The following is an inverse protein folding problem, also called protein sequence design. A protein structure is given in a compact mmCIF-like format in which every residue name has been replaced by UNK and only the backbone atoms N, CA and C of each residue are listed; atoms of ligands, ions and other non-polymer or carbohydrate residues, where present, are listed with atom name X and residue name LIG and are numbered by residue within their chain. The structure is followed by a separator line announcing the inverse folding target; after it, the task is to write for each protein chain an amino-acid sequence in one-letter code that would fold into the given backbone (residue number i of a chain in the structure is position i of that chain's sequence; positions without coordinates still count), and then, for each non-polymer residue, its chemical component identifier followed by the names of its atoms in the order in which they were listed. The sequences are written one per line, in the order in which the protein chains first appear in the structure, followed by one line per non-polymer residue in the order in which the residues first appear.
data_IF_163484150681
#
_entry.id   IF_163484150681
#
_cell.length_a   1.000
_cell.length_b   1.000
_cell.length_c   1.000
_cell.angle_alpha   90.00
_cell.angle_beta   90.00
_cell.angle_gamma   90.00
#
_symmetry.space_group_name_H-M   'P 1'
#
loop_
_entity.id
_entity.type
_entity.pdbx_description
1 polymer ?
#
# COMPACT_ATOMS: atom_id res chain seq x y z
N UNK A 1 -25.41 0.85 -40.60
CA UNK A 1 -25.37 2.21 -39.60
C UNK A 1 -24.67 1.57 -38.39
N UNK A 2 -23.22 1.77 -38.11
CA UNK A 2 -22.55 1.44 -37.08
C UNK A 2 -23.16 2.35 -35.87
N UNK A 3 -23.76 1.81 -35.17
CA UNK A 3 -23.94 2.34 -33.62
C UNK A 3 -22.84 1.57 -32.59
N UNK A 4 -21.70 2.66 -32.22
CA UNK A 4 -20.86 2.65 -31.15
C UNK A 4 -21.42 1.86 -30.32
N UNK A 5 -20.96 0.60 -29.59
CA UNK A 5 -21.50 0.55 -28.26
C UNK A 5 -21.61 1.58 -27.13
N UNK A 6 -23.21 1.72 -26.96
CA UNK A 6 -23.67 2.91 -26.11
C UNK A 6 -23.15 2.34 -24.26
N UNK A 7 -22.30 2.93 -24.12
CA UNK A 7 -21.77 2.69 -22.56
C UNK A 7 -22.69 2.91 -22.06
N UNK A 8 -23.24 1.70 -20.92
CA UNK A 8 -24.12 1.35 -20.00
C UNK A 8 -24.60 3.36 -19.26
N UNK A 9 -26.16 3.53 -19.08
CA UNK A 9 -26.15 5.44 -18.99
C UNK A 9 -25.77 5.55 -17.16
N UNK A 10 -25.82 4.34 -16.51
CA UNK A 10 -25.30 3.78 -15.29
C UNK A 10 -23.80 4.40 -14.97
N UNK A 11 -22.72 4.21 -15.87
CA UNK A 11 -21.25 4.01 -15.32
C UNK A 11 -20.79 5.45 -16.35
N UNK A 12 -21.47 5.60 -17.28
CA UNK A 12 -21.38 7.10 -17.54
C UNK A 12 -20.97 8.77 -16.99
N UNK A 13 -21.64 8.90 -15.95
CA UNK A 13 -21.60 10.08 -15.08
C UNK A 13 -20.62 9.92 -14.05
N UNK A 14 -19.77 8.20 -13.73
CA UNK A 14 -18.53 7.87 -12.99
C UNK A 14 -17.50 8.31 -13.82
N UNK A 15 -17.29 7.90 -15.14
CA UNK A 15 -16.21 8.36 -15.85
C UNK A 15 -15.90 9.79 -16.27
N UNK A 16 -16.86 10.27 -16.75
CA UNK A 16 -16.78 11.90 -16.60
C UNK A 16 -16.43 12.76 -15.17
N UNK A 17 -16.92 11.71 -14.04
CA UNK A 17 -16.38 12.73 -12.97
C UNK A 17 -15.16 12.16 -12.95
N UNK A 18 -14.15 11.31 -12.58
CA UNK A 18 -13.37 10.75 -13.06
C UNK A 18 -12.20 11.88 -13.75
N UNK A 19 -13.17 12.12 -14.86
CA UNK A 19 -12.14 13.04 -15.88
C UNK A 19 -11.86 14.58 -15.38
N UNK A 20 -12.93 14.63 -15.21
CA UNK A 20 -12.80 15.98 -14.35
C UNK A 20 -12.16 16.35 -13.05
N UNK A 21 -12.05 15.27 -12.21
CA UNK A 21 -11.14 15.53 -11.07
C UNK A 21 -9.90 15.53 -12.04
N UNK A 22 -9.34 14.56 -12.73
CA UNK A 22 -8.20 14.24 -13.06
C UNK A 22 -7.87 15.53 -13.99
N UNK A 23 -8.34 16.37 -14.73
CA UNK A 23 -8.58 17.71 -15.68
C UNK A 23 -8.18 18.37 -14.42
N UNK A 24 -9.08 19.14 -13.61
CA UNK A 24 -8.71 19.56 -12.62
C UNK A 24 -7.29 19.45 -11.85
N UNK A 25 -6.95 18.28 -11.10
CA UNK A 25 -5.74 18.42 -10.90
C UNK A 25 -4.49 18.27 -12.01
N UNK A 26 -4.19 18.44 -12.88
CA UNK A 26 -3.61 18.80 -14.01
C UNK A 26 -3.78 20.63 -14.08
N UNK A 27 -5.01 20.92 -14.06
CA UNK A 27 -4.76 22.11 -14.40
C UNK A 27 -4.35 22.98 -13.60
N UNK A 28 -4.87 22.68 -11.90
CA UNK A 28 -3.92 22.58 -10.92
C UNK A 28 -2.67 23.01 -10.72
N UNK A 29 -2.23 21.58 -11.30
CA UNK A 29 -0.57 21.76 -11.35
C UNK A 29 0.13 22.53 -12.08
N UNK A 30 -0.37 22.94 -13.59
CA UNK A 30 -0.23 23.30 -14.75
C UNK A 30 -0.19 24.99 -14.24
N UNK A 31 -1.39 25.40 -13.81
CA UNK A 31 -1.37 26.87 -13.15
C UNK A 31 -0.20 26.99 -12.08
N UNK A 32 0.30 26.12 -11.10
CA UNK A 32 1.08 26.23 -10.17
C UNK A 32 2.53 26.65 -11.06
N UNK A 33 2.61 25.81 -11.95
CA UNK A 33 3.57 25.34 -12.69
C UNK A 33 4.45 26.88 -13.65
N UNK A 34 3.15 27.60 -14.42
CA UNK A 34 3.32 28.48 -15.26
C UNK A 34 3.20 29.94 -14.28
N UNK A 35 2.05 30.06 -12.91
CA UNK A 35 2.27 31.10 -12.53
C UNK A 35 3.46 31.11 -10.87
N UNK A 36 3.80 30.01 -11.00
CA UNK A 36 5.10 30.02 -9.95
C UNK A 36 6.31 30.26 -10.52
N UNK A 37 7.11 31.25 -9.33
CA UNK A 37 8.22 31.79 -9.66
C UNK A 37 9.51 30.85 -9.88
N UNK A 38 10.25 30.60 -11.18
CA UNK A 38 10.83 29.96 -11.33
C UNK A 38 12.68 30.37 -10.67
N UNK A 39 12.62 30.12 -9.37
CA UNK A 39 13.85 30.44 -8.47
C UNK A 39 14.81 28.77 -8.25
N UNK A 40 15.24 28.72 -9.04
CA UNK A 40 16.77 27.36 -9.37
C UNK A 40 17.94 27.78 -8.60
N UNK A 41 17.94 27.88 -7.26
CA UNK A 41 19.20 28.11 -6.60
C UNK A 41 19.69 26.19 -6.19
N UNK A 42 20.75 26.30 -6.64
CA UNK A 42 21.85 25.21 -6.40
C UNK A 42 21.36 24.40 -4.60
N UNK A 43 21.23 25.76 -3.71
CA UNK A 43 21.09 24.71 -2.11
C UNK A 43 19.39 24.14 -2.13
N UNK A 44 18.42 24.54 -3.43
CA UNK A 44 17.34 24.14 -3.07
C UNK A 44 16.90 22.88 -3.74
N UNK A 45 17.74 22.49 -5.08
CA UNK A 45 17.60 21.61 -5.72
C UNK A 45 18.38 20.69 -4.73
N UNK A 46 19.14 20.46 -3.89
CA UNK A 46 19.48 19.37 -3.23
C UNK A 46 18.94 18.37 -1.54
N UNK A 47 18.73 17.32 -1.44
CA UNK A 47 18.32 17.18 -0.67
C UNK A 47 18.32 17.61 1.10
N UNK A 48 17.33 18.03 1.77
CA UNK A 48 17.87 19.04 3.21
C UNK A 48 18.35 17.66 4.31
N UNK A 49 19.70 18.07 4.56
CA UNK A 49 20.33 17.06 5.36
C UNK A 49 20.69 18.20 6.37
N UNK A 50 20.25 19.46 7.01
CA UNK A 50 20.21 20.29 7.84
C UNK A 50 21.70 20.77 8.00
N UNK A 51 21.98 21.54 6.99
CA UNK A 51 23.26 22.37 6.61
C UNK A 51 24.86 20.96 6.55
N UNK A 52 24.04 19.99 6.33
CA UNK A 52 25.47 18.68 5.27
C UNK A 52 25.14 18.56 4.12
N UNK A 53 26.23 18.49 3.29
CA UNK A 53 26.04 17.91 2.05
C UNK A 53 25.68 16.28 1.96
N UNK A 54 24.29 15.95 1.78
CA UNK A 54 24.19 14.82 1.48
C UNK A 54 25.04 13.77 0.69
N UNK A 55 26.30 12.85 1.67
CA UNK A 55 26.93 11.80 1.16
C UNK A 55 26.29 10.90 1.78
N UNK A 56 26.11 10.03 1.10
CA UNK A 56 25.54 8.79 1.13
C UNK A 56 24.95 8.19 0.16
N UNK A 57 24.91 6.55 -0.29
CA UNK A 57 24.31 5.55 -1.28
C UNK A 57 22.51 5.76 -0.64
N UNK A 58 21.49 6.18 -0.95
CA UNK A 58 19.88 5.77 -0.52
C UNK A 58 19.75 4.14 0.01
N UNK A 59 20.88 3.33 -0.29
CA UNK A 59 20.46 2.07 -0.22
C UNK A 59 21.01 1.29 1.75
N UNK A 60 19.77 1.99 2.13
CA UNK A 60 19.63 1.64 3.69
C UNK A 60 19.09 0.12 3.87
N UNK A 61 19.39 -0.82 4.04
CA UNK A 61 18.79 -2.17 4.48
C UNK A 61 17.72 -2.05 5.02
N UNK A 62 16.55 -1.58 4.68
CA UNK A 62 14.98 -1.87 5.09
C UNK A 62 14.82 -2.99 6.63
N UNK A 63 14.20 -2.94 6.79
CA UNK A 63 14.06 -4.45 8.02
C UNK A 63 13.07 -5.14 7.07
N UNK A 64 13.33 -6.50 7.36
CA UNK A 64 12.74 -7.67 6.70
C UNK A 64 11.24 -7.60 6.93
N UNK A 65 10.99 -7.36 8.55
CA UNK A 65 9.58 -6.96 8.89
C UNK A 65 8.70 -6.13 7.45
N UNK A 66 8.87 -5.03 6.84
CA UNK A 66 8.04 -4.83 5.60
C UNK A 66 7.82 -5.22 5.06
N UNK A 67 8.82 -5.99 4.30
CA UNK A 67 8.20 -7.13 3.64
C UNK A 67 7.36 -8.36 4.09
N UNK A 68 7.30 -8.91 5.23
CA UNK A 68 6.52 -9.61 5.94
C UNK A 68 4.79 -8.97 5.83
N UNK A 69 5.16 -7.55 5.69
CA UNK A 69 3.86 -7.15 6.44
C UNK A 69 2.97 -6.96 4.62
N UNK A 70 4.09 -6.70 4.01
CA UNK A 70 3.48 -6.32 2.20
C UNK A 70 2.82 -7.90 1.81
N UNK A 71 4.03 -8.98 2.08
CA UNK A 71 3.09 -9.74 1.71
C UNK A 71 1.86 -10.55 2.49
N UNK A 72 1.93 -10.30 4.11
CA UNK A 72 0.53 -10.51 4.57
C UNK A 72 -0.92 -9.80 4.25
N UNK A 73 -0.13 -8.39 3.65
CA UNK A 73 -1.49 -7.68 2.73
C UNK A 73 -2.18 -8.02 1.65
N UNK A 74 -1.12 -8.54 1.14
CA UNK A 74 -1.56 -9.40 -0.31
C UNK A 74 -2.27 -10.36 -0.42
N UNK A 75 -1.87 -11.16 0.57
CA UNK A 75 -2.54 -12.37 1.05
C UNK A 75 -4.43 -12.30 1.91
N UNK A 76 -4.07 -11.08 2.74
CA UNK A 76 -5.37 -10.92 3.52
C UNK A 76 -6.25 -10.33 2.23
N UNK A 77 -5.71 -9.52 1.70
CA UNK A 77 -6.53 -8.98 0.36
C UNK A 77 -6.96 -9.56 -0.50
N UNK A 78 -6.32 -10.61 -1.01
CA UNK A 78 -6.66 -11.21 -1.93
C UNK A 78 -8.08 -12.42 -1.20
N UNK A 79 -7.98 -12.66 0.09
CA UNK A 79 -9.20 -13.84 0.63
C UNK A 79 -9.82 -13.15 0.95
N UNK A 80 -10.11 -11.39 1.17
CA UNK A 80 -10.85 -10.56 1.38
C UNK A 80 -11.91 -10.63 -0.10
N UNK A 81 -11.36 -10.40 -1.01
CA UNK A 81 -11.91 -10.81 -2.41
C UNK A 81 -12.67 -12.32 -2.69
N UNK A 82 -11.90 -13.10 -2.06
CA UNK A 82 -12.44 -14.65 -2.08
C UNK A 82 -14.16 -14.77 -1.78
N UNK A 83 -13.82 -14.24 -0.02
CA UNK A 83 -14.89 -14.05 0.67
C UNK A 83 -16.05 -13.22 0.39
N UNK A 84 -15.51 -12.05 -0.49
CA UNK A 84 -16.91 -11.48 -1.06
C UNK A 84 -17.42 -11.91 -2.14
N UNK A 85 -16.80 -13.01 -2.97
CA UNK A 85 -17.16 -13.27 -4.05
C UNK A 85 -17.64 -14.81 -3.39
N UNK A 86 -17.68 -15.27 -2.51
CA UNK A 86 -18.58 -16.70 -1.67
C UNK A 86 -19.60 -15.35 -0.94
N UNK A 87 -19.51 -14.66 -0.73
CA UNK A 87 -20.32 -13.62 0.50
C UNK A 87 -21.85 -13.33 -1.12
N UNK A 88 -21.40 -13.08 -2.36
CA UNK A 88 -22.40 -12.63 -3.48
C UNK A 88 -22.93 -14.14 -3.41
N UNK A 89 -22.78 -15.37 -3.10
CA UNK A 89 -22.95 -16.41 -3.87
C UNK A 89 -23.63 -16.99 -2.51
N UNK A 90 -23.90 -16.63 -1.77
CA UNK A 90 -24.03 -17.22 -0.26
C UNK A 90 -24.99 -17.97 -0.26
N UNK A 91 -26.39 -17.80 -0.44
CA UNK A 91 -27.75 -18.38 -1.09
C UNK A 91 -27.33 -19.84 -2.08
N UNK A 92 -26.39 -19.80 -2.62
CA UNK A 92 -26.23 -20.94 -3.36
C UNK A 92 -25.08 -22.07 -2.66
N UNK A 93 -24.53 -21.42 -2.24
CA UNK A 93 -22.91 -22.55 -1.61
C UNK A 93 -23.84 -22.69 -0.15
N UNK A 94 -24.43 -22.10 0.59
CA UNK A 94 -25.39 -22.85 1.78
C UNK A 94 -24.26 -23.21 2.99
N UNK A 95 -24.67 -24.09 3.89
CA UNK A 95 -23.88 -24.63 4.97
C UNK A 95 -22.11 -24.84 4.63
N UNK A 96 -22.30 -25.41 3.57
CA UNK A 96 -20.99 -25.55 3.24
C UNK A 96 -19.57 -24.84 3.03
N UNK A 97 -19.93 -23.88 1.70
CA UNK A 97 -19.79 -22.13 2.10
C UNK A 97 -19.50 -21.80 3.15
N UNK A 98 -20.16 -22.23 3.97
CA UNK A 98 -19.67 -21.28 5.36
C UNK A 98 -18.64 -21.86 6.13
N UNK A 99 -18.56 -23.05 6.22
CA UNK A 99 -17.25 -24.14 6.70
C UNK A 99 -16.72 -23.43 5.96
N UNK A 100 -16.49 -23.32 4.56
CA UNK A 100 -14.97 -23.13 3.74
C UNK A 100 -14.95 -21.58 4.27
N UNK A 101 -15.57 -20.54 4.09
CA UNK A 101 -15.17 -19.31 4.16
C UNK A 101 -14.66 -19.29 5.68
N UNK A 102 -15.08 -20.03 7.28
CA UNK A 102 -14.85 -19.94 8.33
C UNK A 102 -13.29 -20.66 8.56
N UNK A 103 -13.17 -21.38 7.73
CA UNK A 103 -11.89 -22.49 7.52
C UNK A 103 -10.42 -21.38 6.80
N UNK A 104 -11.00 -20.82 5.76
CA UNK A 104 -10.55 -19.83 5.89
C UNK A 104 -9.66 -18.20 6.54
N UNK A 105 -10.40 -17.92 7.04
CA UNK A 105 -10.39 -16.64 8.16
C UNK A 105 -9.51 -17.68 9.05
N UNK A 106 -9.63 -18.94 9.77
CA UNK A 106 -8.87 -19.24 10.50
C UNK A 106 -7.51 -19.85 9.91
N UNK A 107 -7.22 -20.34 8.72
CA UNK A 107 -5.69 -20.49 8.66
C UNK A 107 -5.39 -19.00 8.59
N UNK A 108 -5.45 -18.12 8.19
CA UNK A 108 -5.47 -16.54 7.99
C UNK A 108 -4.73 -16.09 9.90
N UNK A 109 -6.25 -15.93 10.10
CA UNK A 109 -5.76 -15.81 12.00
C UNK A 109 -4.94 -16.50 11.94
N UNK A 110 -4.31 -17.92 12.04
CA UNK A 110 -2.95 -18.87 12.40
C UNK A 110 -1.96 -17.98 11.66
N UNK A 111 -1.81 -18.16 10.59
CA UNK A 111 -0.61 -17.17 10.19
C UNK A 111 -0.42 -15.87 10.50
N UNK A 112 -1.37 -14.66 10.52
CA UNK A 112 -1.31 -13.54 11.46
C UNK A 112 -0.53 -13.94 13.07
N UNK A 113 -1.16 -14.69 13.69
CA UNK A 113 -0.64 -14.86 15.22
C UNK A 113 0.85 -15.14 15.26
N UNK A 114 1.07 -16.14 13.82
CA UNK A 114 2.50 -16.83 13.97
C UNK A 114 3.35 -15.85 13.76
N UNK A 115 3.32 -14.56 12.69
CA UNK A 115 3.79 -14.12 12.60
C UNK A 115 3.82 -12.65 13.69
N UNK A 116 3.04 -12.36 14.43
CA UNK A 116 2.83 -11.82 15.53
C UNK A 116 4.24 -12.07 16.71
N UNK A 117 3.85 -13.73 16.99
CA UNK A 117 4.80 -14.26 17.26
C UNK A 117 6.11 -14.47 17.49
N UNK A 118 6.48 -14.37 16.06
CA UNK A 118 8.04 -14.13 15.39
C UNK A 118 8.33 -13.15 15.79
N UNK A 119 7.75 -11.50 16.17
CA UNK A 119 8.18 -10.18 16.47
C UNK A 119 8.62 -9.69 15.18
N UNK A 120 7.79 -10.22 13.81
CA UNK A 120 8.04 -9.98 12.68
C UNK A 120 7.52 -8.87 12.59
N UNK A 121 5.89 -8.21 13.31
CA UNK A 121 5.91 -6.97 13.66
C UNK A 121 6.25 -5.96 14.64
N UNK A 122 7.05 -6.54 14.95
CA UNK A 122 8.08 -5.86 16.29
C UNK A 122 9.02 -4.64 15.41
N UNK A 123 8.49 -3.35 15.59
CA UNK A 123 10.07 -2.41 15.12
C UNK A 123 11.10 -2.38 16.34
N UNK A 124 11.62 -2.64 16.03
CA UNK A 124 13.51 -1.84 16.91
C UNK A 124 13.90 -3.43 17.50
N UNK A 125 14.24 -4.49 17.28
CA UNK A 125 14.47 -5.80 17.70
C UNK A 125 15.95 -5.89 17.79
N UNK A 126 16.32 -5.40 17.12
CA UNK A 126 18.01 -5.99 16.48
C UNK A 126 18.76 -4.47 16.82
N UNK A 127 19.02 -3.68 17.80
CA UNK A 127 19.98 -3.26 18.34
C UNK A 127 20.18 -3.34 19.67
N UNK A 128 19.74 -4.04 20.22
CA UNK A 128 19.91 -4.53 21.38
C UNK A 128 21.14 -5.99 21.86
N UNK A 129 21.45 -6.32 20.62
CA UNK A 129 23.03 -7.37 20.57
C UNK A 129 23.88 -6.69 20.33
N UNK A 130 24.28 -5.87 19.51
CA UNK A 130 25.23 -4.90 19.45
C UNK A 130 25.96 -3.98 20.36
N UNK A 131 24.70 -3.42 21.20
CA UNK A 131 25.38 -2.45 22.46
C UNK A 131 25.81 -3.36 23.39
N UNK A 132 24.98 -4.41 23.81
CA UNK A 132 25.23 -5.41 24.81
C UNK A 132 27.24 -6.08 24.57
N UNK A 133 27.31 -5.77 23.57
CA UNK A 133 28.74 -6.59 23.21
C UNK A 133 29.81 -5.54 23.51
N UNK A 134 29.53 -4.41 23.34
CA UNK A 134 30.48 -3.54 23.38
C UNK A 134 30.95 -2.93 24.85
N UNK A 135 29.79 -3.25 26.31
CA UNK A 135 29.88 -2.66 27.69
C UNK A 135 31.20 -3.58 27.95
N UNK A 136 31.28 -4.81 27.48
CA UNK A 136 31.86 -6.44 28.14
C UNK A 136 33.69 -5.95 27.70
N UNK A 137 34.00 -5.07 26.72
CA UNK A 137 35.09 -4.95 26.54
C UNK A 137 35.77 -3.35 27.18
#
# INVERSE_FOLDING_TARGET
MNYPEQLNPEVWPLVVYCLAVLALIVLMLSLSYFLGQKRRDPATDEPFESGIISQGSARLRISVAYYLVAILFIVFDLEAVYLFSWSVAFYETGLLGFIEATIFIVILLVGLIYLWRLGALEWGGEQKSLINRKNHQ
#
